data_IF_996477730546
#
_entry.id   IF_996477730546
#
_cell.length_a   1.000
_cell.length_b   1.000
_cell.length_c   1.000
_cell.angle_alpha   90.00
_cell.angle_beta   90.00
_cell.angle_gamma   90.00
#
_symmetry.space_group_name_H-M   'P 1'
#
loop_
_entity.id
_entity.type
_entity.pdbx_description
1 polymer ?
#
# COMPACT_ATOMS: atom_id res chain seq x y z
N UNK A 1 -17.12 -3.84 24.65
CA UNK A 1 -17.27 -3.54 23.16
C UNK A 1 -16.45 -2.45 22.95
N UNK A 2 -15.45 -2.27 23.01
CA UNK A 2 -14.76 -0.59 22.98
C UNK A 2 -14.75 -0.95 20.46
N UNK A 3 -15.56 0.25 20.57
CA UNK A 3 -16.20 0.46 19.30
C UNK A 3 -14.40 1.25 18.71
N UNK A 4 -14.27 0.89 17.24
CA UNK A 4 -13.27 1.45 16.53
C UNK A 4 -13.99 2.75 16.44
N UNK A 5 -13.45 3.88 17.02
CA UNK A 5 -13.54 5.45 16.57
C UNK A 5 -12.54 5.76 15.13
N UNK A 6 -13.37 5.66 14.37
CA UNK A 6 -12.66 5.94 13.01
C UNK A 6 -13.36 7.68 12.50
N UNK A 7 -12.28 7.74 13.15
CA UNK A 7 -11.99 9.51 12.93
C UNK A 7 -11.63 9.59 11.31
N UNK A 8 -12.35 9.87 10.51
CA UNK A 8 -11.68 10.37 9.06
C UNK A 8 -9.97 10.67 9.01
N UNK A 9 -9.46 11.16 10.23
CA UNK A 9 -8.25 11.57 10.31
C UNK A 9 -7.21 10.53 11.04
N UNK A 10 -8.05 9.85 11.98
CA UNK A 10 -7.23 8.73 12.58
C UNK A 10 -7.62 7.50 13.21
N UNK A 11 -6.85 6.54 12.74
CA UNK A 11 -7.60 5.00 13.39
C UNK A 11 -6.78 4.43 14.54
N UNK A 12 -7.90 3.85 15.47
CA UNK A 12 -7.33 3.57 16.97
C UNK A 12 -7.57 2.31 16.66
N UNK A 13 -6.15 1.61 16.52
CA UNK A 13 -5.40 0.37 16.65
C UNK A 13 -5.66 -0.25 18.27
N UNK A 14 -6.43 -1.11 18.57
CA UNK A 14 -6.73 -2.40 19.71
C UNK A 14 -4.92 -2.35 20.03
N UNK A 15 -4.56 -2.53 21.25
CA UNK A 15 -3.45 -3.16 21.82
C UNK A 15 -3.86 -4.55 21.93
N UNK A 16 -2.21 -5.35 21.19
CA UNK A 16 -2.30 -6.50 20.78
C UNK A 16 -2.47 -7.40 22.26
N UNK A 17 -2.35 -6.55 23.46
CA UNK A 17 -2.54 -6.82 25.06
C UNK A 17 -3.35 -6.24 25.87
N UNK A 18 -4.14 -6.90 26.36
CA UNK A 18 -4.82 -6.41 27.42
C UNK A 18 -4.65 -4.93 28.18
N UNK A 19 -4.12 -4.34 27.69
CA UNK A 19 -3.32 -3.34 28.11
C UNK A 19 -4.39 -1.69 27.36
N UNK A 20 -4.37 -0.90 28.21
CA UNK A 20 -5.38 0.46 27.70
C UNK A 20 -4.54 1.64 27.25
N UNK A 21 -3.71 0.77 26.09
CA UNK A 21 -2.83 1.59 25.09
C UNK A 21 -2.94 1.68 23.73
N UNK A 22 -3.79 1.74 23.53
CA UNK A 22 -4.17 1.84 21.91
C UNK A 22 -3.15 2.63 20.69
N UNK A 23 -2.79 1.59 19.94
CA UNK A 23 -1.80 2.60 18.58
C UNK A 23 -2.77 3.61 18.43
N UNK A 24 -2.51 4.49 18.63
CA UNK A 24 -3.08 5.97 17.49
C UNK A 24 -2.66 6.41 15.99
N UNK A 25 -3.03 5.73 15.25
CA UNK A 25 -2.67 6.16 13.89
C UNK A 25 -2.70 7.47 12.99
N UNK A 26 -2.34 8.73 13.09
CA UNK A 26 -2.85 9.17 12.10
C UNK A 26 -2.61 9.33 10.81
N UNK A 27 -3.80 9.66 10.31
CA UNK A 27 -3.83 9.27 9.22
C UNK A 27 -3.77 10.27 8.02
N UNK A 28 -4.16 12.20 8.14
CA UNK A 28 -3.87 12.88 8.14
C UNK A 28 -3.39 13.28 6.42
N UNK A 29 -1.75 12.97 6.72
CA UNK A 29 -1.13 12.92 5.68
C UNK A 29 -1.58 12.16 4.51
N UNK A 30 -1.78 10.96 4.86
CA UNK A 30 -2.26 9.81 4.00
C UNK A 30 -3.56 10.27 3.36
N UNK A 31 -4.91 10.76 4.12
CA UNK A 31 -6.28 11.40 3.79
C UNK A 31 -5.69 12.44 2.40
N UNK A 32 -4.82 13.20 2.65
CA UNK A 32 -4.26 14.36 1.85
C UNK A 32 -3.66 13.89 0.58
N UNK A 33 -3.21 13.11 0.94
CA UNK A 33 -2.57 12.74 -0.16
C UNK A 33 -3.41 11.69 -1.04
N UNK A 34 -4.20 10.59 -0.69
CA UNK A 34 -5.30 10.06 -1.33
C UNK A 34 -6.15 10.71 -2.14
N UNK A 35 -6.48 12.26 -1.58
CA UNK A 35 -7.20 12.58 -2.48
C UNK A 35 -6.42 13.47 -3.77
N UNK A 36 -5.36 13.22 -3.86
CA UNK A 36 -4.53 13.85 -4.64
C UNK A 36 -4.45 13.18 -5.98
N UNK A 37 -4.76 11.40 -5.60
CA UNK A 37 -4.42 10.45 -6.50
C UNK A 37 -5.09 10.83 -8.19
N UNK A 38 -6.48 11.50 -8.34
CA UNK A 38 -6.93 11.83 -9.02
C UNK A 38 -6.39 12.91 -10.02
N UNK A 39 -5.32 13.44 -9.38
CA UNK A 39 -4.72 14.42 -10.14
C UNK A 39 -3.29 13.89 -11.06
N UNK A 40 -3.26 12.45 -11.02
CA UNK A 40 -2.27 11.76 -11.49
C UNK A 40 -3.19 11.68 -13.33
N UNK A 41 -4.73 12.16 -13.36
CA UNK A 41 -4.72 11.33 -14.68
C UNK A 41 -4.69 12.68 -15.71
N UNK A 42 -4.15 14.03 -15.10
CA UNK A 42 -4.31 15.35 -15.70
C UNK A 42 -2.29 16.23 -15.26
N UNK A 43 -1.68 15.15 -15.01
CA UNK A 43 -0.41 15.25 -14.59
C UNK A 43 0.42 16.56 -15.74
N UNK A 44 1.09 17.22 -15.80
CA UNK A 44 2.29 17.82 -16.52
C UNK A 44 3.51 17.78 -15.93
N UNK A 45 4.77 17.78 -16.89
CA UNK A 45 5.76 17.48 -16.33
C UNK A 45 6.33 17.85 -15.69
N UNK A 46 5.97 19.69 -15.13
CA UNK A 46 6.02 20.36 -14.25
C UNK A 46 5.96 19.69 -12.61
N UNK A 47 5.07 19.39 -12.55
CA UNK A 47 3.91 18.51 -11.41
C UNK A 47 3.87 17.34 -11.40
N UNK A 48 4.45 17.09 -12.03
CA UNK A 48 5.15 15.37 -11.83
C UNK A 48 6.26 15.15 -10.49
N UNK A 49 7.01 16.03 -10.29
CA UNK A 49 7.97 15.94 -9.12
C UNK A 49 7.15 15.97 -8.35
N UNK A 50 6.48 17.15 -7.76
CA UNK A 50 5.75 17.43 -6.66
C UNK A 50 4.29 16.35 -6.06
N UNK A 51 3.88 15.81 -6.98
CA UNK A 51 3.00 15.04 -7.09
C UNK A 51 3.83 13.56 -6.48
N UNK A 52 4.93 13.22 -7.08
CA UNK A 52 6.11 12.18 -6.76
C UNK A 52 6.39 12.44 -5.25
N UNK A 53 6.81 13.60 -4.89
CA UNK A 53 7.41 13.74 -3.55
C UNK A 53 6.35 13.35 -2.32
N UNK A 54 4.87 14.03 -2.56
CA UNK A 54 4.24 13.95 -1.26
C UNK A 54 3.85 12.36 -1.83
N UNK A 55 3.85 11.97 -2.58
CA UNK A 55 2.87 9.93 -2.81
C UNK A 55 4.69 9.14 -1.98
N UNK A 56 5.74 9.80 -1.96
CA UNK A 56 7.02 8.98 -1.27
C UNK A 56 6.60 9.46 -0.05
N UNK A 57 6.04 10.86 0.40
CA UNK A 57 6.25 11.02 1.88
C UNK A 57 5.14 10.11 2.71
N UNK A 58 3.84 10.32 1.90
CA UNK A 58 2.96 9.20 2.76
C UNK A 58 2.88 7.56 2.60
N UNK A 59 3.43 7.36 1.29
CA UNK A 59 4.24 5.64 1.41
C UNK A 59 5.58 5.55 2.69
N UNK A 60 6.40 6.25 3.12
CA UNK A 60 7.35 6.13 3.91
C UNK A 60 6.48 6.00 5.50
N UNK A 61 5.39 7.06 5.07
CA UNK A 61 4.67 7.17 6.40
C UNK A 61 3.95 6.08 6.75
N UNK A 62 3.06 5.15 6.01
CA UNK A 62 2.34 4.02 5.78
C UNK A 62 3.61 2.72 6.02
N UNK A 63 4.75 3.16 5.63
CA UNK A 63 5.88 1.60 5.99
C UNK A 63 5.99 1.76 7.07
N UNK A 64 6.05 2.80 7.55
CA UNK A 64 6.75 2.67 9.46
C UNK A 64 5.30 2.14 10.03
N UNK A 65 4.03 3.01 9.63
CA UNK A 65 2.80 1.93 10.35
C UNK A 65 2.16 0.83 10.47
N UNK A 66 2.98 -0.14 9.38
CA UNK A 66 2.47 -1.80 9.11
C UNK A 66 3.23 -2.44 9.68
N UNK A 67 4.48 -2.15 10.22
CA UNK A 67 5.11 -3.23 11.30
C UNK A 67 4.62 -2.93 12.44
N UNK A 68 4.64 -1.44 12.81
CA UNK A 68 3.61 -1.18 14.18
C UNK A 68 2.48 -2.13 14.21
N UNK A 69 1.55 -2.25 13.22
CA UNK A 69 0.29 -2.95 13.68
C UNK A 69 0.51 -4.42 13.72
N UNK A 70 1.48 -4.83 12.45
CA UNK A 70 2.09 -6.09 12.35
C UNK A 70 2.47 -6.67 13.99
N UNK A 71 3.40 -6.21 14.37
CA UNK A 71 3.27 -6.32 16.04
C UNK A 71 1.91 -6.83 16.75
N UNK A 72 1.06 -5.44 16.80
CA UNK A 72 -0.09 -5.46 18.06
C UNK A 72 -0.56 -7.07 17.12
N UNK A 73 -0.44 -7.09 15.96
CA UNK A 73 -1.47 -8.58 15.49
C UNK A 73 -0.72 -10.04 15.85
N UNK A 74 1.00 -9.91 15.76
CA UNK A 74 1.48 -11.15 16.37
C UNK A 74 1.36 -11.16 18.28
N UNK A 75 1.50 -9.94 18.80
CA UNK A 75 0.99 -10.24 20.31
C UNK A 75 -0.60 -10.63 20.21
N UNK A 76 -1.63 -9.74 19.74
CA UNK A 76 -2.91 -10.59 20.12
C UNK A 76 -2.95 -12.16 19.41
N UNK A 77 -2.12 -12.77 18.71
CA UNK A 77 -2.32 -13.64 18.22
C UNK A 77 -1.84 -14.88 19.19
N UNK A 78 -0.75 -14.20 20.16
CA UNK A 78 0.08 -15.11 21.02
C UNK A 78 -0.70 -15.30 22.27
N UNK A 79 -1.47 -14.47 22.86
CA UNK A 79 -2.94 -14.52 23.66
C UNK A 79 -3.73 -15.15 23.50
N UNK A 80 -4.35 -15.22 22.56
CA UNK A 80 -5.35 -15.70 21.65
C UNK A 80 -4.70 -17.53 21.99
N UNK A 81 -3.64 -17.62 21.21
CA UNK A 81 -3.06 -19.50 21.64
C UNK A 81 -2.91 -19.23 22.76
N UNK A 82 -2.39 -18.68 23.78
CA UNK A 82 -2.14 -18.83 25.21
C UNK A 82 -3.65 -19.29 25.65
N UNK A 83 -4.92 -18.84 25.53
CA UNK A 83 -5.70 -18.83 26.18
C UNK A 83 -6.69 -20.34 25.46
N UNK A 84 -6.22 -20.67 24.35
CA UNK A 84 -6.46 -21.76 23.60
C UNK A 84 -5.81 -22.68 23.94
N UNK A 85 -4.87 -22.97 24.31
CA UNK A 85 -3.77 -24.26 25.32
C UNK A 85 -4.55 -24.20 26.70
N UNK A 86 -5.01 -23.11 27.66
CA UNK A 86 -5.75 -23.31 28.51
C UNK A 86 -7.15 -23.95 28.51
N UNK A 87 -7.26 -23.52 27.86
CA UNK A 87 -9.14 -24.12 27.85
C UNK A 87 -9.10 -25.72 26.85
N UNK A 88 -8.02 -25.63 26.01
CA UNK A 88 -8.28 -27.29 25.54
C UNK A 88 -7.30 -28.24 26.75
N UNK A 89 -6.48 -28.08 27.49
CA UNK A 89 -5.73 -28.56 28.33
C UNK A 89 -6.37 -29.07 29.66
N UNK A 90 -6.74 -27.73 29.84
CA UNK A 90 -7.40 -27.95 31.95
C UNK A 90 -9.01 -27.65 31.77
N UNK A 91 -9.46 -26.55 30.85
CA UNK A 91 -11.01 -26.88 30.72
C UNK A 91 -11.98 -27.64 30.29
N UNK A 92 -11.51 -27.81 29.15
CA UNK A 92 -12.63 -28.85 28.14
C UNK A 92 -12.36 -30.52 28.87
N UNK A 93 -10.97 -30.61 29.31
CA UNK A 93 -11.42 -32.21 29.80
C UNK A 93 -12.32 -32.12 31.08
N UNK A 94 -12.35 -30.78 31.91
CA UNK A 94 -13.20 -31.00 33.23
C UNK A 94 -14.58 -30.39 32.76
N UNK A 95 -14.90 -29.94 31.30
CA UNK A 95 -16.32 -29.67 31.03
C UNK A 95 -16.94 -31.28 30.13
N UNK A 96 -15.85 -31.82 30.38
CA UNK A 96 -16.62 -33.24 29.22
C UNK A 96 -16.46 -34.10 29.90
N UNK A 97 -15.67 -34.37 30.86
CA UNK A 97 -16.03 -35.50 31.98
C UNK A 97 -17.36 -34.84 32.96
N UNK A 98 -17.79 -33.81 33.40
CA UNK A 98 -18.80 -33.40 33.92
C UNK A 98 -20.30 -33.28 33.26
N UNK A 99 -20.02 -33.35 31.53
CA UNK A 99 -20.83 -34.12 30.91
C UNK A 99 -21.10 -35.19 30.50
N UNK A 100 -20.44 -36.00 30.96
CA UNK A 100 -20.38 -37.38 30.88
C UNK A 100 -20.01 -37.61 29.23
N UNK A 101 -19.19 -36.95 28.96
CA UNK A 101 -18.70 -36.98 27.04
C UNK A 101 -17.28 -37.59 27.27
N UNK A 102 -17.40 -38.55 26.14
CA UNK A 102 -16.02 -38.78 25.59
C UNK A 102 -14.85 -37.77 24.90
N UNK A 103 -13.80 -37.80 25.15
CA UNK A 103 -12.39 -36.99 24.88
C UNK A 103 -12.45 -36.70 23.18
N UNK A 104 -13.80 -36.44 22.70
CA UNK A 104 -13.22 -36.37 21.01
C UNK A 104 -12.48 -35.21 20.59
N UNK A 105 -12.04 -34.66 19.72
CA UNK A 105 -11.78 -33.49 19.42
C UNK A 105 -12.64 -32.35 18.59
N UNK A 106 -13.85 -32.62 18.46
CA UNK A 106 -14.59 -32.20 17.94
C UNK A 106 -15.10 -31.27 19.25
N UNK A 107 -15.20 -32.14 20.13
CA UNK A 107 -16.05 -32.06 21.33
C UNK A 107 -15.03 -30.87 22.26
N UNK A 108 -14.25 -30.95 22.17
CA UNK A 108 -12.76 -30.02 22.88
C UNK A 108 -12.82 -28.47 21.74
N UNK A 109 -13.18 -28.62 20.36
CA UNK A 109 -13.11 -27.78 19.33
C UNK A 109 -14.66 -26.75 20.04
N UNK A 110 -15.23 -27.40 20.30
CA UNK A 110 -16.95 -27.03 20.62
C UNK A 110 -17.30 -26.17 22.18
N UNK A 111 -16.19 -26.65 22.83
CA UNK A 111 -15.98 -26.26 23.60
C UNK A 111 -15.03 -24.46 24.10
N UNK A 112 -13.68 -24.98 23.21
CA UNK A 112 -13.36 -23.62 22.58
C UNK A 112 -13.96 -22.47 22.52
N UNK A 113 -14.73 -23.32 21.32
CA UNK A 113 -15.84 -22.33 20.39
C UNK A 113 -16.00 -21.56 21.50
N UNK A 114 -17.21 -22.40 22.47
CA UNK A 114 -18.24 -21.68 23.95
C UNK A 114 -17.22 -20.75 24.69
N UNK A 115 -15.98 -20.77 24.21
CA UNK A 115 -15.58 -20.00 25.93
C UNK A 115 -15.14 -18.05 25.06
N UNK A 116 -15.49 -17.62 26.21
CA UNK A 116 -15.99 -15.77 25.85
C UNK A 116 -14.65 -15.34 25.55
N UNK A 117 -13.84 -15.43 27.00
CA UNK A 117 -12.64 -14.52 26.57
C UNK A 117 -11.65 -15.20 25.46
N UNK A 118 -11.78 -16.63 24.76
CA UNK A 118 -10.55 -17.00 23.37
C UNK A 118 -11.68 -16.48 22.35
N UNK A 119 -13.13 -16.06 22.33
CA UNK A 119 -13.64 -15.51 21.29
C UNK A 119 -13.11 -13.62 21.35
N UNK A 120 -13.60 -12.97 22.32
CA UNK A 120 -12.82 -11.81 22.82
C UNK A 120 -11.28 -11.61 21.84
N UNK A 121 -10.81 -12.45 22.38
CA UNK A 121 -9.32 -12.00 21.86
C UNK A 121 -8.51 -12.41 20.08
N UNK A 122 -9.88 -13.69 19.87
CA UNK A 122 -9.98 -13.66 18.25
C UNK A 122 -10.78 -12.49 17.77
N UNK A 123 -11.39 -12.12 18.02
CA UNK A 123 -12.17 -10.61 17.26
C UNK A 123 -11.02 -9.50 17.40
N UNK A 124 -10.54 -8.92 18.27
CA UNK A 124 -9.00 -8.11 18.65
C UNK A 124 -8.37 -8.69 17.75
N UNK A 125 -8.09 -9.88 17.37
CA UNK A 125 -6.80 -10.03 16.25
C UNK A 125 -7.43 -10.00 14.66
N UNK A 126 -8.59 -10.44 14.63
CA UNK A 126 -9.78 -9.96 13.80
C UNK A 126 -9.79 -8.37 13.19
N UNK A 127 -9.89 -7.52 14.38
CA UNK A 127 -9.58 -6.50 14.07
C UNK A 127 -8.68 -5.68 14.07
N UNK A 128 -7.20 -5.90 14.36
CA UNK A 128 -6.24 -5.67 14.09
C UNK A 128 -5.41 -5.85 12.84
N UNK A 129 -6.00 -6.99 11.80
CA UNK A 129 -6.29 -8.03 10.58
C UNK A 129 -6.63 -6.79 9.64
N UNK A 130 -8.17 -6.59 9.67
CA UNK A 130 -8.82 -5.36 9.26
C UNK A 130 -7.38 -4.09 8.79
N UNK A 131 -7.49 -3.69 10.15
CA UNK A 131 -6.68 -2.31 10.02
C UNK A 131 -5.35 -2.68 9.39
N UNK A 132 -4.95 -3.50 9.34
CA UNK A 132 -3.36 -4.05 8.80
C UNK A 132 -3.96 -3.76 7.28
N UNK A 133 -4.78 -4.37 6.88
CA UNK A 133 -5.58 -4.76 5.41
C UNK A 133 -5.74 -3.56 4.93
N UNK A 134 -6.52 -2.61 5.86
CA UNK A 134 -6.98 -1.33 4.93
C UNK A 134 -5.51 -0.40 5.10
N UNK A 135 -4.89 -0.34 5.67
CA UNK A 135 -3.19 0.27 5.43
C UNK A 135 -2.34 -0.15 4.22
N UNK A 136 -2.27 -1.37 3.82
CA UNK A 136 -1.58 -1.92 2.97
C UNK A 136 -2.27 -1.96 1.69
N UNK A 137 -3.68 -1.55 1.60
CA UNK A 137 -4.02 -1.58 0.63
C UNK A 137 -3.90 0.39 0.33
N UNK A 138 -3.97 1.14 1.02
CA UNK A 138 -3.56 2.28 1.12
C UNK A 138 -2.08 3.04 0.22
N UNK A 139 -1.54 2.01 0.83
CA UNK A 139 0.05 1.83 0.47
C UNK A 139 0.02 1.42 -1.29
N UNK A 140 -0.62 0.55 -1.18
CA UNK A 140 -0.83 0.18 -2.52
C UNK A 140 -1.32 1.09 -3.53
N UNK A 141 -2.53 1.80 -3.68
CA UNK A 141 -3.18 2.89 -4.01
C UNK A 141 -1.92 4.24 -4.33
N UNK A 142 -1.42 4.48 -2.97
CA UNK A 142 -0.38 5.72 -3.42
C UNK A 142 1.20 5.20 -4.00
N UNK A 143 1.90 3.45 -4.24
CA UNK A 143 2.36 3.37 -4.71
C UNK A 143 2.20 3.23 -6.38
N UNK A 144 1.14 2.82 -6.79
CA UNK A 144 0.44 2.88 -7.69
C UNK A 144 0.15 4.43 -8.85
N UNK A 145 -0.04 5.36 -7.79
CA UNK A 145 -0.12 6.73 -8.28
C UNK A 145 1.26 7.10 -8.45
N UNK A 146 2.19 6.76 -8.05
CA UNK A 146 3.55 7.23 -7.90
C UNK A 146 4.23 6.31 -9.23
N UNK A 147 4.12 5.41 -9.35
CA UNK A 147 4.48 4.35 -10.25
C UNK A 147 3.90 4.69 -11.64
N UNK A 148 2.54 5.52 -12.24
CA UNK A 148 1.98 6.33 -12.95
C UNK A 148 2.29 7.91 -13.26
N UNK A 149 2.24 8.37 -12.34
CA UNK A 149 3.11 9.34 -12.47
C UNK A 149 4.65 9.70 -13.11
N UNK A 150 5.47 9.00 -12.83
CA UNK A 150 6.71 8.39 -13.54
C UNK A 150 6.47 7.92 -14.61
N UNK A 151 5.47 7.02 -15.22
CA UNK A 151 5.54 6.98 -15.93
C UNK A 151 5.37 8.26 -17.46
N UNK A 152 4.16 8.67 -16.91
CA UNK A 152 3.90 9.96 -17.56
C UNK A 152 5.04 11.26 -18.03
N UNK A 153 6.11 11.31 -16.60
CA UNK A 153 7.23 11.88 -16.80
C UNK A 153 8.11 11.17 -18.30
N UNK A 154 8.79 9.90 -18.16
CA UNK A 154 9.28 9.16 -19.01
C UNK A 154 8.64 9.42 -20.30
N UNK A 155 7.74 9.27 -20.36
CA UNK A 155 6.43 9.13 -22.12
C UNK A 155 7.22 10.73 -22.41
N UNK A 156 6.75 11.57 -22.01
CA UNK A 156 7.33 13.27 -21.96
C UNK A 156 8.82 13.43 -22.69
N UNK A 157 9.76 12.68 -22.03
CA UNK A 157 11.26 12.55 -22.29
C UNK A 157 11.15 11.87 -23.64
N UNK A 158 10.52 11.19 -24.31
CA UNK A 158 10.67 10.54 -25.22
C UNK A 158 10.54 10.89 -26.46
N UNK A 159 8.80 11.45 -26.17
CA UNK A 159 8.45 12.16 -27.37
C UNK A 159 9.01 13.70 -27.49
N UNK A 160 9.42 14.27 -26.63
CA UNK A 160 10.19 15.17 -27.00
C UNK A 160 11.70 15.66 -27.66
N UNK A 161 12.59 14.18 -27.24
CA UNK A 161 13.58 13.90 -27.92
C UNK A 161 13.24 13.23 -29.37
N UNK A 162 12.02 12.34 -29.60
CA UNK A 162 11.56 12.33 -31.20
C UNK A 162 11.58 13.48 -32.16
N UNK A 163 10.44 14.37 -31.45
CA UNK A 163 10.13 15.71 -32.21
C UNK A 163 11.51 16.79 -32.22
N UNK A 164 12.73 16.62 -31.15
CA UNK A 164 13.53 17.76 -31.64
C UNK A 164 14.60 16.52 -32.56
N UNK A 165 14.90 15.44 -32.66
CA UNK A 165 15.30 14.63 -33.99
C UNK A 165 14.69 14.48 -35.31
N UNK A 166 12.77 14.99 -35.32
CA UNK A 166 12.23 15.05 -36.56
C UNK A 166 12.82 16.26 -37.20
N UNK A 167 12.94 17.32 -35.82
CA UNK A 167 13.36 19.11 -36.48
C UNK A 167 14.18 18.66 -36.95
N UNK A 168 15.35 18.42 -36.23
CA UNK A 168 16.79 18.50 -36.79
C UNK A 168 17.29 17.48 -38.34
N UNK A 169 16.11 16.83 -38.52
CA UNK A 169 16.26 16.00 -40.08
C UNK A 169 15.49 16.27 -41.06
N UNK A 170 14.71 17.53 -40.56
CA UNK A 170 14.15 18.39 -41.62
C UNK A 170 14.99 19.48 -41.75
N UNK A 171 15.51 20.04 -40.72
CA UNK A 171 16.26 21.37 -41.01
C UNK A 171 18.30 21.10 -41.80
N UNK A 172 17.80 19.42 -41.52
CA UNK A 172 19.63 19.16 -41.95
C UNK A 172 18.99 18.84 -43.97
N UNK A 173 17.64 18.64 -44.40
CA UNK A 173 17.06 18.42 -45.29
C UNK A 173 17.32 19.47 -46.27
N UNK A 174 17.13 20.61 -45.76
CA UNK A 174 16.98 22.11 -46.22
C UNK A 174 18.36 22.30 -46.89
N UNK A 175 19.25 22.07 -46.97
CA UNK A 175 20.55 22.18 -47.65
C UNK A 175 20.60 21.73 -49.13
N UNK A 176 19.26 21.68 -50.10
CA UNK A 176 19.52 21.90 -51.60
C UNK A 176 19.68 22.86 -51.89
N UNK A 177 21.33 23.24 -52.52
CA UNK A 177 21.74 24.35 -53.42
C UNK A 177 20.89 23.96 -54.99
N UNK A 178 19.64 24.80 -55.53
CA UNK A 178 19.51 24.55 -56.30
C UNK A 178 20.15 25.47 -57.19
N UNK A 179 20.73 25.14 -58.37
CA UNK A 179 21.30 25.98 -59.61
C UNK A 179 20.76 26.84 -60.12
N UNK A 180 20.60 28.16 -60.51
CA UNK A 180 20.11 28.74 -61.74
C UNK A 180 18.79 27.98 -62.93
N UNK A 181 19.44 26.92 -62.94
CA UNK A 181 18.44 25.85 -63.68
C UNK A 181 17.17 24.88 -63.14
N UNK A 182 17.34 25.22 -61.87
CA UNK A 182 16.42 24.38 -61.11
C UNK A 182 16.87 22.85 -60.94
N UNK A 183 17.72 22.49 -60.84
CA UNK A 183 18.39 20.88 -61.13
C UNK A 183 19.16 21.13 -59.29
N UNK A 184 18.64 19.78 -58.57
CA UNK A 184 19.24 19.97 -57.24
C UNK A 184 20.67 19.55 -57.04
N UNK A 185 21.65 20.24 -57.01
CA UNK A 185 23.13 19.33 -56.61
C UNK A 185 23.44 18.74 -55.73
N UNK A 186 23.62 17.30 -55.32
CA UNK A 186 24.12 17.30 -54.20
C UNK A 186 25.54 17.46 -53.51
N UNK A 187 24.80 18.39 -52.25
CA UNK A 187 25.95 19.25 -51.42
C UNK A 187 27.23 18.14 -51.05
N UNK A 188 28.28 18.42 -51.14
CA UNK A 188 29.99 17.50 -50.71
C UNK A 188 29.54 16.89 -49.43
N UNK A 189 29.93 15.96 -49.77
CA UNK A 189 30.26 14.64 -48.76
C UNK A 189 30.94 14.77 -47.80
N UNK A 190 30.48 13.86 -46.24
CA UNK A 190 31.73 14.15 -45.30
C UNK A 190 32.50 13.62 -45.28
N UNK A 191 33.65 14.04 -44.97
CA UNK A 191 35.01 13.74 -44.64
C UNK A 191 35.00 12.44 -43.69
N UNK A 192 35.46 11.11 -43.73
CA UNK A 192 35.84 10.07 -43.64
C UNK A 192 36.78 10.60 -42.65
N UNK A 193 36.60 10.62 -41.30
CA UNK A 193 37.68 10.04 -40.35
C UNK A 193 37.39 8.83 -39.61
#
# INVERSE_FOLDING_TARGET
MSSILQSKTAIVCPSGKNTNQPLIIDLTLIHEVEQRIQEVAFVTSQKAPELMARFNEAFLVLTEYLPKVDYQKLVAQREADKRKSVVLLDEATKILKEKGLSSSADLRKAVLDSDEQYQELCDRVHQISCIYEQLDGKKKAIEMAYTATKKVLGENIHTTTNRLNSLVEQSAGAGQVIDSSGNVVAGFGKPKY
#
